data_IF_605812169127
#
_entry.id   IF_605812169127
#
_cell.length_a   1.000
_cell.length_b   1.000
_cell.length_c   1.000
_cell.angle_alpha   90.00
_cell.angle_beta   90.00
_cell.angle_gamma   90.00
#
_symmetry.space_group_name_H-M   'P 1'
#
loop_
_entity.id
_entity.type
_entity.pdbx_description
1 polymer ?
#
# COMPACT_ATOMS: atom_id res chain seq x y z
N UNK A 1 -3.31 23.65 37.64
CA UNK A 1 -4.20 23.84 35.93
C UNK A 1 -5.75 24.31 36.33
N UNK A 2 -6.08 25.01 35.72
CA UNK A 2 -7.76 25.59 36.07
C UNK A 2 -7.99 25.57 34.66
N UNK A 3 -9.25 23.86 34.41
CA UNK A 3 -9.48 23.90 33.17
C UNK A 3 -11.26 24.30 33.41
N UNK A 4 -11.35 24.87 32.03
CA UNK A 4 -12.98 25.97 32.21
C UNK A 4 -13.12 25.28 30.57
N UNK A 5 -13.90 23.99 30.47
CA UNK A 5 -13.74 23.63 29.41
C UNK A 5 -13.12 23.09 28.28
N UNK A 6 -12.89 23.80 27.16
CA UNK A 6 -11.82 23.72 26.02
C UNK A 6 -11.03 24.41 26.15
N UNK A 7 -10.92 25.93 27.30
CA UNK A 7 -9.53 26.07 27.50
C UNK A 7 -9.36 26.05 28.83
N UNK A 8 -7.64 25.85 29.55
CA UNK A 8 -7.00 25.56 30.52
C UNK A 8 -6.25 26.61 30.75
N UNK A 9 -5.68 26.79 31.78
CA UNK A 9 -4.60 28.25 32.10
C UNK A 9 -3.43 27.33 33.01
N UNK A 10 -2.28 27.20 32.37
CA UNK A 10 -1.24 26.00 33.04
C UNK A 10 -0.81 26.63 34.21
N UNK A 11 -0.89 28.28 34.99
CA UNK A 11 -0.73 28.98 35.21
C UNK A 11 -1.76 29.67 36.15
N UNK A 12 -2.57 29.38 36.76
CA UNK A 12 -4.02 30.04 37.05
C UNK A 12 -4.03 31.36 38.35
N UNK A 13 -2.41 30.83 39.06
CA UNK A 13 -2.34 32.17 40.44
C UNK A 13 -2.04 33.36 39.50
N UNK A 14 -1.51 33.46 37.87
CA UNK A 14 -0.75 34.84 37.29
C UNK A 14 -2.42 35.40 36.60
N UNK A 15 -3.87 34.38 36.79
CA UNK A 15 -5.12 35.46 36.60
C UNK A 15 -5.29 35.82 37.38
N UNK A 16 -5.18 35.94 38.90
CA UNK A 16 -5.15 36.67 39.85
C UNK A 16 -5.19 38.43 39.72
N UNK A 17 -4.01 38.35 38.99
CA UNK A 17 -3.44 39.34 38.69
C UNK A 17 -4.57 40.62 38.08
N UNK A 18 -5.85 40.01 37.27
CA UNK A 18 -6.92 40.26 36.99
C UNK A 18 -7.23 40.84 37.86
N UNK A 19 -7.77 40.78 38.69
CA UNK A 19 -8.07 41.63 39.84
C UNK A 19 -7.78 42.61 40.36
N UNK A 20 -6.37 43.30 40.09
CA UNK A 20 -5.53 44.10 40.06
C UNK A 20 -5.49 45.58 39.04
N UNK A 21 -6.68 45.18 37.87
CA UNK A 21 -6.81 46.03 36.61
C UNK A 21 -7.66 47.43 37.57
N UNK A 22 -8.47 47.48 38.87
CA UNK A 22 -9.50 48.05 38.93
C UNK A 22 -8.27 49.11 39.67
N UNK A 23 -7.65 48.21 40.11
CA UNK A 23 -6.47 49.79 41.15
C UNK A 23 -5.52 50.58 40.17
N UNK A 24 -5.34 49.48 39.22
CA UNK A 24 -4.56 50.19 37.84
C UNK A 24 -5.67 51.23 36.83
N UNK A 25 -6.57 50.86 36.85
CA UNK A 25 -7.59 52.17 36.17
C UNK A 25 -7.93 53.16 36.93
N UNK A 26 -7.87 53.09 38.61
CA UNK A 26 -7.93 54.14 39.27
C UNK A 26 -6.75 55.06 39.52
N UNK A 27 -5.30 54.62 39.38
CA UNK A 27 -4.14 54.68 39.30
C UNK A 27 -4.08 55.93 38.37
N UNK A 28 -4.28 54.82 37.03
CA UNK A 28 -3.97 55.36 35.24
C UNK A 28 -4.98 56.98 35.30
N UNK A 29 -5.97 57.08 36.05
CA UNK A 29 -7.17 58.20 35.86
C UNK A 29 -6.06 59.83 36.47
N UNK A 30 -5.46 60.58 35.63
CA UNK A 30 -4.87 61.49 35.85
C UNK A 30 -5.79 62.29 36.53
N UNK A 31 -5.82 63.26 38.01
CA UNK A 31 -6.56 64.06 38.25
C UNK A 31 -6.26 65.31 37.92
N UNK A 32 -6.24 66.50 37.45
CA UNK A 32 -5.56 67.58 37.44
C UNK A 32 -5.15 68.07 38.27
N UNK A 33 -4.26 68.67 38.33
CA UNK A 33 -3.88 69.58 40.08
C UNK A 33 -4.96 70.90 39.94
N UNK A 34 -4.90 70.96 40.83
CA UNK A 34 -6.00 71.83 41.62
C UNK A 34 -5.31 73.55 41.18
N UNK A 35 -6.26 73.99 40.26
CA UNK A 35 -5.56 75.50 39.40
C UNK A 35 -5.31 76.50 40.84
N UNK A 36 -4.13 76.75 40.58
CA UNK A 36 -3.41 77.88 41.38
C UNK A 36 -3.87 79.33 40.93
N UNK A 37 -4.70 80.26 41.79
CA UNK A 37 -4.84 81.88 41.32
C UNK A 37 -3.71 82.32 42.21
N UNK A 38 -2.92 83.02 40.34
CA UNK A 38 -1.72 83.82 40.75
C UNK A 38 -2.64 85.11 40.14
N UNK A 39 -2.47 86.58 41.25
CA UNK A 39 -2.98 87.31 41.13
C UNK A 39 -2.10 88.04 40.22
N UNK A 40 -2.29 87.91 38.79
CA UNK A 40 -1.08 88.70 37.56
C UNK A 40 -1.90 90.04 37.14
N UNK A 41 -1.24 91.28 37.75
CA UNK A 41 -1.33 92.49 37.38
C UNK A 41 -1.62 92.99 35.68
N UNK A 42 -0.57 92.39 34.92
CA UNK A 42 -0.93 92.69 34.13
C UNK A 42 -1.53 92.13 33.13
N UNK A 43 -2.91 91.45 33.37
CA UNK A 43 -3.72 90.93 32.67
C UNK A 43 -4.74 91.13 31.30
N UNK A 44 -4.22 92.45 30.87
CA UNK A 44 -4.56 93.23 30.06
C UNK A 44 -3.90 93.23 28.84
N UNK A 45 -2.88 93.05 29.08
CA UNK A 45 -1.68 92.87 27.62
C UNK A 45 -2.05 91.11 27.37
N UNK A 46 -2.76 90.06 27.95
CA UNK A 46 -3.22 89.09 27.37
C UNK A 46 -4.52 88.65 26.82
N UNK A 47 -5.50 89.87 26.05
CA UNK A 47 -6.93 89.77 26.33
C UNK A 47 -6.85 89.07 24.79
N UNK A 48 -5.50 89.89 23.72
CA UNK A 48 -5.89 88.93 22.52
C UNK A 48 -5.19 88.00 22.11
N UNK A 49 -4.38 87.42 22.54
CA UNK A 49 -3.67 86.24 22.54
C UNK A 49 -4.86 84.75 22.17
N UNK A 50 -4.77 84.27 20.88
CA UNK A 50 -5.74 83.23 20.78
C UNK A 50 -4.86 81.86 21.76
N UNK A 51 -5.88 81.44 22.41
CA UNK A 51 -5.88 80.18 23.61
C UNK A 51 -5.55 79.00 23.57
N UNK A 52 -4.31 78.89 22.24
CA UNK A 52 -4.19 77.41 21.78
C UNK A 52 -3.64 76.43 22.31
N UNK A 53 -3.43 76.52 23.68
CA UNK A 53 -3.05 75.07 24.36
C UNK A 53 -4.29 74.79 25.23
N UNK A 54 -5.08 74.00 24.81
CA UNK A 54 -6.14 72.75 25.32
C UNK A 54 -5.26 71.93 25.97
N UNK A 55 -4.65 72.16 27.40
CA UNK A 55 -3.98 71.18 27.93
C UNK A 55 -5.36 70.09 28.66
N UNK A 56 -5.42 68.78 27.97
CA UNK A 56 -6.91 67.98 28.10
C UNK A 56 -6.44 68.44 29.34
N UNK A 57 -7.16 68.44 30.11
CA UNK A 57 -7.66 68.28 31.93
C UNK A 57 -8.13 67.32 32.21
N UNK A 58 -8.43 66.19 31.41
CA UNK A 58 -8.59 64.97 31.63
C UNK A 58 -7.89 63.74 30.43
N UNK A 59 -7.62 62.58 30.89
CA UNK A 59 -7.19 61.54 30.05
C UNK A 59 -8.45 61.37 29.42
N UNK A 60 -8.27 61.14 27.69
CA UNK A 60 -9.30 60.63 27.24
C UNK A 60 -9.59 59.11 27.43
N UNK A 61 -10.98 58.95 27.85
CA UNK A 61 -11.45 57.27 28.24
C UNK A 61 -10.97 56.30 27.60
N UNK A 62 -10.85 56.07 26.24
CA UNK A 62 -10.52 55.57 25.43
C UNK A 62 -9.39 55.19 25.47
N UNK A 63 -8.04 56.29 26.04
CA UNK A 63 -6.47 55.52 25.82
C UNK A 63 -6.49 54.79 27.36
N UNK A 64 -7.18 55.17 28.46
CA UNK A 64 -7.07 54.09 30.08
C UNK A 64 -7.62 53.15 29.70
N UNK A 65 -8.67 53.21 28.80
CA UNK A 65 -9.49 51.46 28.48
C UNK A 65 -8.18 50.54 27.53
N UNK A 66 -7.83 51.69 26.86
CA UNK A 66 -6.75 50.52 26.00
C UNK A 66 -5.42 50.35 26.81
N UNK A 67 -5.31 51.22 28.01
CA UNK A 67 -3.87 50.43 28.18
C UNK A 67 -4.06 49.28 29.25
N UNK A 68 -5.16 49.29 29.86
CA UNK A 68 -5.89 48.45 30.96
C UNK A 68 -6.46 47.33 30.22
N UNK A 69 -6.53 47.37 29.10
CA UNK A 69 -6.56 46.11 27.91
C UNK A 69 -5.34 45.69 27.60
N UNK A 70 -4.08 46.68 27.19
CA UNK A 70 -3.02 45.96 26.84
C UNK A 70 -2.72 45.26 28.23
N UNK A 71 -3.26 45.81 29.54
CA UNK A 71 -2.69 44.99 30.67
C UNK A 71 -3.40 43.45 31.13
N UNK A 72 -4.85 43.65 30.73
CA UNK A 72 -5.35 42.65 30.53
C UNK A 72 -4.22 41.25 30.18
N UNK A 73 -4.18 41.97 28.74
CA UNK A 73 -3.85 40.95 27.22
C UNK A 73 -2.23 40.39 27.91
N UNK A 74 -1.36 41.24 28.23
CA UNK A 74 -0.54 40.55 28.85
C UNK A 74 -0.96 39.43 30.13
N UNK A 75 -0.97 39.75 31.25
CA UNK A 75 -2.07 39.07 32.48
C UNK A 75 -2.31 37.46 31.76
N UNK A 76 -3.19 37.56 30.42
CA UNK A 76 -3.45 36.33 29.85
C UNK A 76 -2.52 35.81 28.98
N UNK A 77 -1.67 36.17 28.64
CA UNK A 77 -0.95 35.69 27.89
C UNK A 77 0.66 35.24 28.77
N UNK A 78 0.74 35.69 30.31
CA UNK A 78 1.56 35.46 31.30
C UNK A 78 0.77 33.70 32.14
N UNK A 79 -0.43 33.63 31.85
CA UNK A 79 -1.26 32.85 32.21
C UNK A 79 -0.89 31.69 31.54
N UNK A 80 -0.63 31.57 30.10
CA UNK A 80 -0.14 30.71 29.45
C UNK A 80 -1.65 29.68 29.17
N UNK A 81 -2.60 30.63 28.47
CA UNK A 81 -4.04 29.94 28.18
C UNK A 81 -3.76 28.48 26.78
N UNK A 82 -3.96 27.69 27.17
CA UNK A 82 -4.20 26.08 26.62
C UNK A 82 -5.20 26.12 25.66
N UNK A 83 -5.34 25.94 24.44
CA UNK A 83 -6.77 25.50 23.65
C UNK A 83 -6.85 24.39 23.78
N UNK A 84 -8.10 23.33 24.00
CA UNK A 84 -8.11 22.19 24.17
C UNK A 84 -6.56 21.28 24.94
N UNK A 85 -7.18 21.54 26.62
CA UNK A 85 -6.21 20.85 27.09
C UNK A 85 -6.64 19.31 27.10
N UNK A 86 -5.27 18.90 26.34
CA UNK A 86 -5.88 17.41 25.97
C UNK A 86 -5.39 16.86 27.61
N UNK A 87 -6.35 15.79 27.46
CA UNK A 87 -6.73 15.20 28.84
C UNK A 87 -5.89 14.67 29.80
N UNK A 88 -5.92 14.69 30.99
CA UNK A 88 -4.70 14.31 32.34
C UNK A 88 -4.57 12.31 32.28
N UNK A 89 -3.78 12.04 32.55
CA UNK A 89 -3.86 10.53 32.20
C UNK A 89 -5.13 10.41 33.40
N UNK A 90 -6.03 9.94 33.10
CA UNK A 90 -6.76 9.36 33.85
C UNK A 90 -6.42 7.81 35.18
N UNK A 91 -5.46 7.15 34.79
CA UNK A 91 -4.95 6.18 35.88
C UNK A 91 -3.98 6.77 36.12
N UNK A 92 -3.59 6.39 37.26
CA UNK A 92 -2.45 6.55 38.41
C UNK A 92 -1.31 5.60 38.01
N UNK A 93 -1.46 4.71 37.12
CA UNK A 93 -0.24 3.87 36.59
C UNK A 93 0.58 4.30 35.38
N UNK A 94 1.56 3.42 34.81
CA UNK A 94 1.99 3.75 33.30
C UNK A 94 1.52 3.88 32.28
N UNK A 95 2.28 4.60 31.72
CA UNK A 95 1.71 4.76 30.14
C UNK A 95 1.83 4.05 28.94
N UNK A 96 0.89 3.06 29.05
CA UNK A 96 1.10 2.01 27.67
C UNK A 96 1.03 2.22 26.04
N UNK A 97 2.13 2.45 25.21
CA UNK A 97 1.71 2.56 24.03
C UNK A 97 1.39 1.12 23.09
N UNK A 98 0.51 1.13 22.74
CA UNK A 98 0.52 -0.28 21.71
C UNK A 98 0.04 0.88 20.53
N UNK A 99 1.43 0.05 19.34
CA UNK A 99 1.53 0.49 18.12
C UNK A 99 1.32 -0.74 17.50
N UNK A 100 0.31 0.09 15.93
CA UNK A 100 -0.02 -1.07 14.97
C UNK A 100 1.26 -0.60 13.81
N UNK A 101 2.10 -1.16 13.93
CA UNK A 101 3.43 -0.79 12.98
C UNK A 101 3.71 -2.20 11.78
N UNK A 102 2.54 -2.09 11.14
CA UNK A 102 2.56 -3.37 10.01
C UNK A 102 2.22 -2.27 8.69
N UNK A 103 1.94 -2.86 7.45
CA UNK A 103 2.39 -2.25 6.39
C UNK A 103 1.15 -1.06 6.41
N UNK A 104 0.02 -1.24 6.74
CA UNK A 104 -1.16 -0.55 6.57
C UNK A 104 -1.13 0.88 7.09
N UNK A 105 0.58 1.31 8.55
CA UNK A 105 0.87 2.30 8.95
C UNK A 105 1.73 3.16 8.36
N UNK A 106 2.19 2.70 7.36
CA UNK A 106 3.13 2.81 6.66
C UNK A 106 2.85 4.31 6.18
N UNK A 107 2.10 4.08 5.50
CA UNK A 107 1.37 5.99 4.86
C UNK A 107 0.76 6.46 6.22
N UNK A 108 1.51 7.87 6.80
CA UNK A 108 1.62 8.61 7.72
C UNK A 108 2.43 8.37 8.82
N UNK A 109 3.18 7.76 8.41
CA UNK A 109 4.36 7.28 10.03
C UNK A 109 5.36 8.09 10.49
N UNK A 110 4.99 9.22 9.85
CA UNK A 110 5.99 10.19 10.52
C UNK A 110 5.20 11.31 11.39
N UNK A 111 3.58 11.39 11.07
CA UNK A 111 2.74 12.05 11.63
C UNK A 111 2.22 10.95 13.18
N UNK A 112 2.45 9.72 13.15
CA UNK A 112 2.14 9.03 14.25
C UNK A 112 3.49 9.06 14.97
N UNK A 113 4.84 9.43 14.41
CA UNK A 113 6.07 9.20 15.22
C UNK A 113 5.69 10.59 15.97
N UNK A 114 4.94 11.75 15.70
CA UNK A 114 5.17 12.67 16.15
C UNK A 114 3.77 12.89 17.15
N UNK A 115 2.60 11.84 17.08
CA UNK A 115 1.76 12.26 18.19
C UNK A 115 2.22 11.45 18.96
N UNK A 116 2.82 10.31 18.97
CA UNK A 116 3.60 9.05 20.03
C UNK A 116 4.53 10.28 20.60
N UNK A 117 5.93 10.75 20.23
CA UNK A 117 5.96 11.99 21.02
C UNK A 117 5.69 13.21 21.56
N UNK A 118 4.47 13.63 21.07
CA UNK A 118 3.44 14.56 22.02
C UNK A 118 2.90 13.53 23.38
N UNK A 119 2.81 12.45 23.05
CA UNK A 119 2.36 11.56 24.22
C UNK A 119 3.49 11.28 25.36
N UNK A 120 4.60 11.05 25.06
CA UNK A 120 5.81 10.83 25.54
C UNK A 120 5.86 12.07 25.99
N UNK A 121 5.98 13.41 26.18
CA UNK A 121 6.43 14.73 26.17
C UNK A 121 5.27 14.92 27.59
N UNK A 122 3.91 14.91 27.28
CA UNK A 122 2.81 14.18 28.63
C UNK A 122 3.09 13.56 29.69
N UNK A 123 3.32 12.36 28.99
CA UNK A 123 4.17 11.12 30.43
C UNK A 123 5.20 11.73 30.67
N UNK A 124 6.08 12.09 30.40
CA UNK A 124 7.53 12.74 31.00
C UNK A 124 6.91 14.09 31.92
N UNK A 125 5.90 15.19 31.71
CA UNK A 125 5.22 16.23 32.85
C UNK A 125 4.60 15.89 34.05
N UNK A 126 4.36 14.23 33.36
CA UNK A 126 3.22 13.17 34.38
C UNK A 126 4.04 12.75 35.52
N UNK A 127 5.09 12.28 35.04
CA UNK A 127 6.27 11.94 35.84
C UNK A 127 5.79 10.21 35.62
N UNK A 128 6.20 9.95 34.81
CA UNK A 128 4.86 8.58 34.21
C UNK A 128 6.01 7.56 33.30
N UNK A 129 5.98 6.31 33.72
CA UNK A 129 6.80 5.28 32.93
C UNK A 129 5.78 5.26 32.03
N UNK A 130 6.86 4.69 30.68
CA UNK A 130 6.13 4.53 29.23
C UNK A 130 6.40 2.96 29.18
N UNK A 131 5.59 2.33 28.80
CA UNK A 131 5.91 0.74 28.08
C UNK A 131 5.61 1.16 26.80
N UNK A 132 6.55 0.41 25.68
CA UNK A 132 6.02 0.17 24.41
C UNK A 132 5.72 -1.06 23.77
N UNK A 133 4.68 -1.21 22.95
CA UNK A 133 4.19 -2.54 22.67
C UNK A 133 4.34 -2.36 20.55
N UNK A 134 5.18 -3.46 20.30
CA UNK A 134 4.73 -3.54 18.49
C UNK A 134 3.21 -4.12 18.55
N UNK A 135 2.78 -4.31 17.23
CA UNK A 135 1.67 -5.37 17.41
C UNK A 135 2.45 -6.17 15.42
N UNK A 136 3.07 -5.57 14.60
CA UNK A 136 3.97 -6.70 14.19
C UNK A 136 5.25 -7.11 14.43
N UNK A 137 5.13 -7.83 13.94
CA UNK A 137 6.52 -9.17 13.94
C UNK A 137 7.92 -8.12 13.39
N UNK A 138 9.05 -8.15 14.34
CA UNK A 138 10.44 -7.65 13.98
C UNK A 138 11.21 -7.81 12.65
N UNK A 139 12.08 -7.16 12.23
CA UNK A 139 12.04 -7.86 10.69
C UNK A 139 13.62 -8.66 10.63
N UNK A 140 14.09 -9.30 11.77
CA UNK A 140 15.15 -10.17 12.21
C UNK A 140 13.97 -11.03 12.27
N UNK A 141 12.58 -11.61 12.00
CA UNK A 141 11.89 -12.76 12.36
C UNK A 141 11.45 -13.40 13.70
N UNK A 142 12.23 -12.49 14.76
CA UNK A 142 12.01 -12.32 16.26
C UNK A 142 10.65 -12.57 16.60
N UNK A 143 10.11 -13.19 18.26
CA UNK A 143 8.50 -12.97 18.10
C UNK A 143 8.28 -11.19 18.18
N UNK A 144 6.95 -11.12 18.53
CA UNK A 144 6.89 -9.80 18.64
C UNK A 144 6.93 -9.86 20.62
N UNK A 145 7.69 -8.62 21.06
CA UNK A 145 7.78 -8.49 22.31
C UNK A 145 7.21 -7.22 22.69
N UNK A 146 6.51 -6.93 23.79
CA UNK A 146 6.28 -5.74 24.79
C UNK A 146 7.52 -5.25 24.98
N UNK A 147 7.67 -3.85 24.68
CA UNK A 147 8.99 -3.40 25.90
C UNK A 147 8.92 -3.11 27.28
N UNK A 148 9.96 -3.37 27.81
CA UNK A 148 10.07 -2.85 29.54
C UNK A 148 9.59 -1.60 29.97
N UNK A 149 9.31 -1.20 31.40
CA UNK A 149 9.22 -0.05 31.49
C UNK A 149 10.67 1.00 31.50
N UNK A 150 10.21 1.81 30.94
CA UNK A 150 10.99 3.18 29.95
C UNK A 150 11.04 4.63 30.79
N UNK A 151 12.18 4.99 31.06
CA UNK A 151 11.84 6.37 30.86
C UNK A 151 11.56 6.98 29.81
N UNK A 152 10.64 8.16 29.88
CA UNK A 152 10.10 8.99 28.73
C UNK A 152 11.21 8.65 27.53
N UNK A 153 12.70 9.09 27.70
CA UNK A 153 13.54 9.47 26.77
C UNK A 153 13.72 8.16 26.04
N UNK A 154 14.16 7.36 27.12
CA UNK A 154 14.31 6.22 26.52
C UNK A 154 13.15 5.41 26.14
N UNK A 155 11.89 5.58 25.83
CA UNK A 155 11.02 5.20 24.91
C UNK A 155 11.00 6.07 23.98
N UNK A 156 10.91 7.25 23.41
CA UNK A 156 11.15 8.67 22.61
C UNK A 156 12.10 7.73 21.81
N UNK A 157 13.70 7.21 22.16
CA UNK A 157 14.77 6.85 21.08
C UNK A 157 14.14 5.49 20.49
N UNK A 158 13.15 4.77 21.18
CA UNK A 158 12.57 3.28 20.82
C UNK A 158 11.78 3.57 19.70
N UNK A 159 11.03 4.49 20.03
CA UNK A 159 9.52 5.06 18.81
C UNK A 159 10.15 5.72 17.82
N UNK A 160 11.46 6.22 17.85
CA UNK A 160 12.42 7.02 16.57
C UNK A 160 12.94 6.15 15.81
N UNK A 161 13.40 4.76 16.27
CA UNK A 161 13.99 3.74 16.20
C UNK A 161 12.93 2.82 14.94
N UNK A 162 11.44 2.60 15.35
CA UNK A 162 10.86 1.90 14.83
C UNK A 162 10.27 2.39 13.20
N UNK A 163 9.99 1.41 12.58
CA UNK A 163 9.86 1.74 11.41
C UNK A 163 8.52 0.58 10.65
N UNK A 164 7.55 0.98 9.88
CA UNK A 164 6.65 0.10 9.34
C UNK A 164 7.11 -1.13 8.49
N UNK A 165 6.43 -2.18 9.58
CA UNK A 165 6.80 -4.08 8.79
C UNK A 165 5.83 -4.06 7.77
N UNK A 166 6.91 -4.59 6.33
CA UNK A 166 5.83 -4.62 4.98
C UNK A 166 4.49 -6.01 5.31
N UNK A 167 4.46 -6.48 6.44
CA UNK A 167 3.86 -7.42 6.81
C UNK A 167 2.35 -7.13 7.80
N UNK A 168 1.39 -8.00 7.90
CA UNK A 168 0.66 -7.59 8.99
C UNK A 168 0.65 -7.13 10.32
N UNK A 169 -0.46 -6.89 11.48
CA UNK A 169 0.04 -7.20 12.37
C UNK A 169 -0.79 -8.13 12.95
N UNK A 170 -0.57 -8.17 14.15
CA UNK A 170 -0.61 -9.54 15.37
C UNK A 170 -1.34 -8.77 16.19
N UNK A 171 -2.57 -8.37 16.56
CA UNK A 171 -2.68 -7.98 17.99
C UNK A 171 -3.13 -9.19 18.99
N UNK A 172 -3.22 -10.45 18.70
CA UNK A 172 -3.53 -11.57 19.72
C UNK A 172 -2.00 -11.88 19.88
N UNK A 173 -1.03 -11.63 19.46
CA UNK A 173 0.49 -12.02 19.57
C UNK A 173 0.80 -10.49 20.79
N UNK A 174 0.17 -9.51 20.19
CA UNK A 174 0.68 -8.06 21.07
C UNK A 174 0.66 -8.51 22.40
N UNK A 175 -1.23 -8.64 22.28
CA UNK A 175 -1.61 -8.47 23.53
C UNK A 175 -0.79 -9.81 24.45
N UNK A 176 -0.86 -10.91 24.33
CA UNK A 176 -0.41 -11.86 25.16
C UNK A 176 0.99 -11.51 25.86
N UNK A 177 1.91 -10.69 24.70
CA UNK A 177 3.28 -10.51 25.35
C UNK A 177 3.20 -9.16 25.93
N UNK A 178 2.44 -8.11 26.21
CA UNK A 178 1.92 -7.46 26.60
C UNK A 178 1.35 -7.39 27.95
N UNK A 179 0.78 -8.43 28.21
CA UNK A 179 0.28 -8.74 29.74
C UNK A 179 1.15 -9.59 30.30
N UNK A 180 1.97 -10.39 29.57
CA UNK A 180 3.36 -10.92 30.08
C UNK A 180 4.04 -9.85 30.59
N UNK A 181 4.68 -8.75 29.73
CA UNK A 181 5.50 -7.71 30.30
C UNK A 181 4.71 -7.32 31.24
N UNK A 182 3.93 -6.61 31.07
CA UNK A 182 2.95 -5.78 32.83
C UNK A 182 2.91 -6.60 33.44
N UNK A 183 2.75 -8.07 33.82
CA UNK A 183 2.91 -8.54 35.11
C UNK A 183 4.79 -8.95 35.14
N UNK A 184 5.36 -9.39 34.70
CA UNK A 184 6.71 -8.86 35.24
C UNK A 184 7.57 -8.21 35.29
N UNK A 185 7.03 -6.70 34.91
CA UNK A 185 6.84 -5.25 35.34
C UNK A 185 6.14 -5.09 36.91
N UNK A 186 5.32 -6.27 37.46
CA UNK A 186 4.36 -6.00 38.57
C UNK A 186 3.53 -4.57 38.49
N UNK A 187 2.98 -4.29 37.64
CA UNK A 187 2.23 -3.26 37.50
C UNK A 187 0.75 -3.19 38.21
N UNK A 188 0.34 -3.08 39.15
CA UNK A 188 -0.85 -3.37 39.44
C UNK A 188 -1.40 -2.01 39.34
N UNK A 189 -1.07 -0.91 39.61
CA UNK A 189 -2.07 -0.02 38.97
C UNK A 189 -2.67 0.40 37.60
N UNK A 190 -3.91 0.30 37.28
CA UNK A 190 -4.65 0.47 36.15
C UNK A 190 -3.40 1.68 35.03
N UNK A 191 -3.41 0.92 33.91
CA UNK A 191 -2.04 1.88 33.02
C UNK A 191 -3.30 2.88 31.84
N UNK A 192 -2.68 4.01 31.69
CA UNK A 192 -3.28 4.70 30.67
C UNK A 192 -3.05 3.82 29.48
N UNK A 193 -3.83 3.34 28.53
CA UNK A 193 -3.59 2.52 27.29
C UNK A 193 -3.86 4.03 26.28
N UNK A 194 -2.66 3.86 25.51
CA UNK A 194 -2.93 4.82 24.19
C UNK A 194 -2.85 3.75 23.12
N UNK A 195 -3.86 3.73 22.29
CA UNK A 195 -3.64 2.35 20.90
C UNK A 195 -3.32 3.24 19.52
N UNK A 196 -2.54 3.13 19.07
CA UNK A 196 -1.82 3.93 17.98
C UNK A 196 -2.36 2.97 16.48
N UNK A 197 -3.60 2.79 16.40
CA UNK A 197 -4.40 2.26 15.31
C UNK A 197 -3.73 2.42 13.87
N UNK A 198 -4.20 1.34 12.91
CA UNK A 198 -3.80 1.36 11.48
C UNK A 198 -4.87 1.83 10.98
N UNK A 199 -5.96 2.09 11.91
CA UNK A 199 -7.54 1.91 10.81
C UNK A 199 -8.09 1.10 10.25
N UNK A 200 -7.98 -0.59 9.97
CA UNK A 200 -7.70 -1.52 9.33
C UNK A 200 -8.37 -2.92 10.24
N UNK A 201 -9.15 -3.53 9.87
CA UNK A 201 -9.84 -4.55 10.77
C UNK A 201 -8.98 -5.92 10.58
N UNK A 202 -8.16 -6.52 11.49
CA UNK A 202 -7.08 -7.71 10.73
C UNK A 202 -8.36 -8.92 10.63
N UNK A 203 -8.43 -9.50 9.52
CA UNK A 203 -9.19 -10.47 9.24
C UNK A 203 -8.39 -11.85 8.74
N UNK A 204 -7.11 -12.02 9.56
CA UNK A 204 -6.26 -12.94 9.66
C UNK A 204 -6.74 -13.99 10.37
N UNK A 205 -7.03 -15.37 9.86
CA UNK A 205 -7.19 -16.53 10.92
C UNK A 205 -6.09 -16.60 12.05
N UNK A 206 -7.13 -16.32 12.89
CA UNK A 206 -6.61 -16.82 14.72
C UNK A 206 -5.96 -15.41 15.42
N UNK A 207 -6.20 -14.45 14.50
CA UNK A 207 -6.05 -13.08 14.92
C UNK A 207 -7.27 -12.27 16.23
N UNK A 208 -7.31 -11.41 16.60
CA UNK A 208 -8.42 -10.93 17.73
C UNK A 208 -8.98 -9.70 17.05
N UNK A 209 -10.62 -9.81 16.55
CA UNK A 209 -11.40 -8.83 16.42
C UNK A 209 -10.88 -7.30 16.88
N UNK A 210 -11.35 -5.84 16.32
CA UNK A 210 -11.08 -5.02 16.88
C UNK A 210 -11.35 -4.87 18.28
N UNK A 211 -12.75 -5.13 17.94
CA UNK A 211 -13.42 -5.29 19.56
C UNK A 211 -12.99 -5.76 20.67
N UNK A 212 -13.06 -6.33 20.31
CA UNK A 212 -12.17 -8.21 21.34
C UNK A 212 -11.09 -7.56 22.13
N UNK A 213 -10.08 -6.81 20.91
CA UNK A 213 -8.78 -6.38 21.02
C UNK A 213 -9.03 -5.20 22.37
N UNK A 214 -10.02 -4.03 21.80
CA UNK A 214 -10.08 -2.82 22.57
C UNK A 214 -10.75 -3.55 24.08
N UNK A 215 -11.58 -3.99 24.10
CA UNK A 215 -11.98 -5.04 25.26
C UNK A 215 -10.98 -5.70 26.28
N UNK A 216 -10.18 -6.28 25.57
CA UNK A 216 -8.82 -6.77 26.63
C UNK A 216 -8.21 -5.66 26.57
N UNK A 217 -7.84 -4.74 26.09
CA UNK A 217 -7.15 -3.07 26.44
C UNK A 217 -7.72 -2.29 27.71
N UNK A 218 -9.30 -2.55 27.29
CA UNK A 218 -9.58 -2.11 28.47
C UNK A 218 -9.54 -2.89 30.21
N UNK A 219 -9.26 -4.28 30.09
CA UNK A 219 -8.97 -4.68 31.23
C UNK A 219 -7.66 -4.52 31.78
N UNK A 220 -6.57 -3.92 31.38
CA UNK A 220 -5.34 -3.36 31.78
C UNK A 220 -5.75 -1.65 32.54
N UNK A 221 -6.68 -0.85 31.81
CA UNK A 221 -7.17 0.28 31.89
C UNK A 221 -7.72 0.88 30.94
N UNK A 222 -7.81 2.42 30.97
CA UNK A 222 -8.57 3.37 30.11
C UNK A 222 -7.79 3.57 28.89
N UNK A 223 -8.26 3.36 27.78
CA UNK A 223 -7.74 2.94 26.46
C UNK A 223 -8.24 4.35 25.86
N UNK A 224 -7.08 5.14 25.15
CA UNK A 224 -7.60 6.13 24.20
C UNK A 224 -7.01 5.69 22.44
N UNK A 225 -7.52 5.51 21.89
CA UNK A 225 -7.63 4.73 20.40
C UNK A 225 -6.80 6.61 19.29
N UNK A 226 -6.08 6.32 18.95
CA UNK A 226 -5.38 7.40 17.91
C UNK A 226 -5.37 6.58 16.28
N UNK A 227 -6.31 7.41 15.70
CA UNK A 227 -6.48 6.59 13.99
C UNK A 227 -6.10 7.74 13.28
N UNK A 228 -5.97 7.57 12.15
CA UNK A 228 -5.52 8.19 11.06
C UNK A 228 -7.12 9.37 10.74
N UNK A 229 -6.72 10.24 10.59
CA UNK A 229 -7.74 11.42 9.69
C UNK A 229 -8.31 10.68 8.13
N UNK A 230 -9.38 10.67 8.70
CA UNK A 230 -10.51 10.54 6.90
C UNK A 230 -9.33 10.72 6.02
N UNK A 231 -9.67 9.60 5.22
CA UNK A 231 -8.98 10.04 3.33
C UNK A 231 -7.65 10.16 3.54
N UNK A 232 -6.58 9.70 4.98
CA UNK A 232 -5.63 9.75 5.04
C UNK A 232 -4.83 7.94 5.70
N UNK A 233 -6.23 7.23 5.86
CA UNK A 233 -5.73 5.90 6.20
C UNK A 233 -4.94 4.73 4.85
N UNK A 234 -4.54 3.97 5.34
CA UNK A 234 -3.86 2.64 4.64
C UNK A 234 -4.69 3.06 3.05
N UNK A 235 -3.97 2.61 2.20
CA UNK A 235 -4.08 2.32 0.76
C UNK A 235 -4.06 0.79 0.54
N UNK A 236 -4.40 0.23 -0.46
CA UNK A 236 -4.22 -0.97 -0.99
C UNK A 236 -4.23 -0.99 -2.64
N UNK A 237 -3.42 -1.36 -3.05
CA UNK A 237 -3.34 -1.70 -4.92
C UNK A 237 -2.95 -3.69 -4.87
N UNK A 238 -4.21 -4.10 -5.08
CA UNK A 238 -3.97 -5.96 -5.53
C UNK A 238 -3.15 -5.92 -7.01
N UNK A 239 -2.72 -7.05 -7.17
CA UNK A 239 -2.03 -6.97 -8.56
C UNK A 239 -3.61 -7.02 -9.19
N UNK A 240 -3.15 -6.98 -10.55
CA UNK A 240 -3.89 -6.97 -11.63
C UNK A 240 -4.84 -8.27 -11.94
N UNK A 241 -6.08 -9.00 -12.33
CA UNK A 241 -6.37 -9.98 -12.84
C UNK A 241 -5.14 -10.85 -14.09
N UNK A 242 -4.06 -11.79 -13.67
CA UNK A 242 -3.89 -12.29 -14.83
C UNK A 242 -4.30 -12.79 -16.19
N UNK A 243 -3.90 -12.63 -17.53
CA UNK A 243 -4.40 -12.36 -18.48
C UNK A 243 -5.41 -11.53 -19.40
N UNK A 244 -5.45 -10.38 -18.22
CA UNK A 244 -6.67 -9.47 -18.51
C UNK A 244 -5.59 -8.26 -19.47
N UNK A 245 -6.18 -7.56 -20.63
CA UNK A 245 -5.51 -6.45 -21.25
C UNK A 245 -6.43 -5.62 -21.61
N UNK A 246 -6.71 -4.44 -21.17
CA UNK A 246 -5.77 -3.47 -20.60
C UNK A 246 -5.72 -4.69 -19.31
N UNK A 247 -4.54 -3.59 -18.40
CA UNK A 247 -4.62 -4.09 -17.06
C UNK A 247 -5.18 -3.43 -15.68
N UNK A 248 -6.33 -3.93 -15.46
CA UNK A 248 -7.53 -3.11 -14.58
C UNK A 248 -6.48 -3.09 -13.31
N UNK A 249 -6.75 -1.94 -13.24
CA UNK A 249 -6.09 -1.63 -11.47
C UNK A 249 -6.89 -0.60 -10.56
N UNK A 250 -7.20 -1.67 -9.38
CA UNK A 250 -7.96 -0.94 -8.69
C UNK A 250 -7.00 -0.62 -7.21
N UNK A 251 -7.37 0.55 -6.64
CA UNK A 251 -6.58 1.30 -5.73
C UNK A 251 -7.97 1.05 -4.26
N UNK A 252 -7.57 0.76 -3.44
CA UNK A 252 -8.76 0.86 -2.17
C UNK A 252 -8.14 1.84 -0.85
N UNK A 253 -8.99 2.44 -0.04
CA UNK A 253 -8.93 3.35 0.61
C UNK A 253 -9.13 2.58 2.11
N UNK A 254 -8.84 3.34 2.98
CA UNK A 254 -9.65 2.39 4.47
C UNK A 254 -10.85 3.04 4.46
N UNK A 255 -11.27 4.25 4.18
CA UNK A 255 -12.38 5.15 4.60
C UNK A 255 -12.37 5.97 3.36
N UNK A 256 -13.72 5.92 3.40
CA UNK A 256 -14.46 7.38 2.49
C UNK A 256 -13.97 8.62 3.01
N UNK A 257 -13.65 9.48 1.80
CA UNK A 257 -13.67 10.91 1.86
C UNK A 257 -13.46 11.77 0.57
N UNK A 258 -13.20 12.68 0.39
CA UNK A 258 -12.63 14.01 -0.59
C UNK A 258 -12.70 12.78 -1.93
N UNK A 259 -12.78 13.50 -2.92
CA UNK A 259 -12.24 13.32 -4.48
C UNK A 259 -10.28 13.57 -3.81
N UNK A 260 -9.76 12.76 -4.38
CA UNK A 260 -8.71 12.69 -4.35
C UNK A 260 -7.62 11.90 -5.19
N UNK A 261 -6.44 12.07 -5.93
CA UNK A 261 -5.93 11.61 -7.25
C UNK A 261 -4.84 11.24 -7.14
N UNK A 262 -4.19 9.88 -7.09
CA UNK A 262 -2.95 9.43 -7.03
C UNK A 262 -2.10 9.27 -8.37
N UNK A 263 -0.75 8.93 -8.58
CA UNK A 263 0.05 8.30 -9.52
C UNK A 263 0.28 6.72 -9.32
N UNK A 264 0.38 6.28 -10.27
CA UNK A 264 0.75 4.95 -10.22
C UNK A 264 1.56 5.26 -11.38
N UNK A 265 2.80 4.20 -10.88
CA UNK A 265 4.37 4.24 -11.26
C UNK A 265 4.58 2.73 -11.65
N UNK A 266 5.14 2.68 -12.87
CA UNK A 266 5.56 1.60 -13.28
C UNK A 266 6.88 1.53 -13.70
N UNK A 267 7.45 0.70 -12.94
CA UNK A 267 9.22 0.30 -13.20
C UNK A 267 9.52 -0.72 -13.85
N UNK A 268 10.71 -0.65 -14.59
CA UNK A 268 11.56 -2.28 -15.00
C UNK A 268 12.07 -2.20 -13.98
N UNK A 269 13.56 -3.89 -14.17
CA UNK A 269 14.36 -4.20 -13.29
C UNK A 269 15.38 -2.98 -12.77
N UNK A 270 15.69 -2.17 -13.55
CA UNK A 270 17.02 -1.04 -13.39
C UNK A 270 16.22 0.46 -12.90
N UNK A 271 14.96 -0.28 -12.46
CA UNK A 271 14.41 1.09 -11.83
C UNK A 271 13.83 2.35 -13.10
N UNK A 272 14.03 2.12 -13.86
CA UNK A 272 13.44 2.85 -15.43
C UNK A 272 12.03 3.18 -15.28
N UNK A 273 10.93 4.13 -15.43
CA UNK A 273 9.90 4.78 -15.39
C UNK A 273 9.63 4.48 -16.63
N UNK A 274 8.41 3.18 -16.76
CA UNK A 274 8.04 2.65 -18.23
C UNK A 274 6.93 2.88 -18.54
N UNK A 275 5.84 3.90 -17.35
CA UNK A 275 4.91 4.12 -17.20
C UNK A 275 4.18 5.38 -16.04
N UNK A 276 3.62 6.20 -16.04
CA UNK A 276 2.72 7.15 -14.96
C UNK A 276 1.34 7.20 -15.51
N UNK A 277 0.44 6.85 -14.90
CA UNK A 277 -1.22 6.69 -14.89
C UNK A 277 -1.78 7.37 -13.58
N UNK A 278 -2.33 8.29 -13.70
CA UNK A 278 -3.53 8.66 -13.05
C UNK A 278 -4.30 7.74 -12.74
N UNK A 279 -4.92 7.25 -11.20
CA UNK A 279 -5.91 6.60 -10.50
C UNK A 279 -7.11 8.13 -9.48
N UNK A 280 -8.19 7.83 -9.48
CA UNK A 280 -8.64 8.95 -9.57
C UNK A 280 -10.28 8.43 -7.94
N UNK A 281 -9.70 8.69 -7.02
CA UNK A 281 -10.58 8.44 -6.40
C UNK A 281 -12.23 9.50 -6.17
N UNK A 282 -12.94 8.98 -6.48
CA UNK A 282 -14.50 9.73 -6.61
C UNK A 282 -14.79 9.68 -5.04
N UNK A 283 -15.77 11.60 -4.89
CA UNK A 283 -16.30 11.68 -3.65
C UNK A 283 -16.95 10.72 -2.99
N UNK A 284 -16.39 10.17 -2.07
CA UNK A 284 -17.13 9.20 -0.94
C UNK A 284 -16.80 7.79 -1.30
N UNK A 285 -16.11 7.69 -2.27
CA UNK A 285 -16.19 6.15 -2.80
C UNK A 285 -14.67 5.82 -2.60
N UNK A 286 -14.95 3.93 -1.53
CA UNK A 286 -13.73 3.03 -1.15
C UNK A 286 -12.62 2.85 -1.93
N UNK A 287 -13.30 3.16 -3.64
CA UNK A 287 -12.02 2.41 -4.72
C UNK A 287 -12.34 3.19 -5.88
N UNK A 288 -11.05 3.09 -6.44
CA UNK A 288 -10.23 3.55 -7.54
C UNK A 288 -9.99 2.80 -8.75
N UNK A 289 -10.62 3.33 -10.04
CA UNK A 289 -10.24 1.95 -11.20
C UNK A 289 -9.64 2.65 -11.83
N UNK A 290 -8.75 2.29 -12.24
CA UNK A 290 -7.96 2.56 -14.09
C UNK A 290 -7.44 1.53 -15.10
N UNK A 291 -7.45 1.46 -16.26
CA UNK A 291 -6.98 0.78 -17.18
C UNK A 291 -5.49 1.20 -17.78
N UNK A 292 -4.53 0.32 -17.31
CA UNK A 292 -3.43 0.28 -17.87
C UNK A 292 -2.89 -0.07 -18.98
N UNK A 293 -3.15 0.95 -20.35
CA UNK A 293 -2.98 0.44 -21.46
C UNK A 293 -1.37 0.55 -22.07
N UNK A 294 -0.86 -0.74 -21.87
CA UNK A 294 1.01 -1.10 -22.03
C UNK A 294 0.97 -1.93 -23.32
N UNK A 295 1.57 -1.15 -24.48
CA UNK A 295 2.26 -2.24 -25.34
C UNK A 295 3.25 -3.23 -24.92
N UNK A 296 3.07 -4.53 -25.52
CA UNK A 296 3.54 -6.48 -24.91
C UNK A 296 5.05 -5.84 -24.52
N UNK A 297 6.02 -5.33 -25.00
CA UNK A 297 7.45 -5.15 -24.78
C UNK A 297 7.34 -4.44 -23.63
N UNK A 298 6.70 -2.98 -23.54
CA UNK A 298 6.42 -2.22 -22.14
C UNK A 298 6.45 -3.23 -21.05
N UNK A 299 4.95 -4.04 -21.45
CA UNK A 299 4.39 -4.91 -20.27
C UNK A 299 5.47 -5.95 -19.65
N UNK A 300 6.27 -6.31 -20.56
CA UNK A 300 7.29 -7.37 -20.10
C UNK A 300 8.25 -7.33 -19.57
N UNK A 301 8.31 -5.92 -19.41
CA UNK A 301 9.54 -5.47 -19.00
C UNK A 301 9.00 -4.63 -17.52
N UNK A 302 7.66 -4.44 -17.21
CA UNK A 302 7.03 -3.90 -16.19
C UNK A 302 7.84 -4.91 -15.10
N UNK A 303 8.34 -4.59 -13.81
CA UNK A 303 8.38 -5.59 -12.94
C UNK A 303 7.78 -4.94 -11.43
N UNK A 304 8.11 -3.58 -11.84
CA UNK A 304 6.77 -3.06 -10.42
C UNK A 304 6.04 -1.84 -10.94
N UNK A 305 5.26 -1.88 -10.03
CA UNK A 305 3.82 -0.82 -9.73
C UNK A 305 3.82 -0.74 -8.04
N UNK A 306 4.01 0.99 -7.87
CA UNK A 306 3.53 1.81 -6.56
C UNK A 306 2.77 2.72 -7.01
N UNK A 307 1.91 3.05 -6.32
CA UNK A 307 1.39 4.78 -5.46
C UNK A 307 2.59 5.59 -5.34
N UNK A 308 2.43 6.57 -6.24
CA UNK A 308 3.72 7.52 -6.22
C UNK A 308 3.84 8.17 -4.76
N UNK A 309 4.55 8.38 -3.94
CA UNK A 309 4.76 9.39 -2.77
C UNK A 309 3.94 8.73 -1.58
N UNK A 310 3.78 7.13 -2.06
CA UNK A 310 3.23 6.00 -0.89
C UNK A 310 4.37 4.98 -0.28
N UNK A 311 5.07 4.79 0.59
CA UNK A 311 6.04 4.11 0.75
C UNK A 311 5.23 2.93 1.71
N UNK A 312 4.71 1.55 1.06
CA UNK A 312 4.03 0.44 1.71
C UNK A 312 3.98 -0.63 0.99
N UNK A 313 4.43 -1.35 1.39
CA UNK A 313 3.99 -2.71 0.83
C UNK A 313 2.50 -3.22 0.36
N UNK A 314 1.36 -2.30 1.16
CA UNK A 314 -0.11 -2.39 0.49
C UNK A 314 -0.42 -1.82 -0.89
N UNK A 315 0.96 -0.82 -1.66
CA UNK A 315 0.56 -0.07 -2.44
C UNK A 315 1.89 -0.25 -3.40
N UNK A 316 2.21 -1.36 -3.47
CA UNK A 316 3.53 -1.90 -4.10
C UNK A 316 2.75 -3.07 -5.08
N UNK A 317 2.46 -3.44 -6.42
CA UNK A 317 2.57 -4.47 -6.82
C UNK A 317 3.85 -5.31 -7.57
N UNK A 318 4.70 -6.61 -7.78
CA UNK A 318 5.75 -7.54 -8.18
C UNK A 318 5.14 -8.02 -9.25
N UNK A 319 5.41 -7.55 -10.77
CA UNK A 319 5.13 -8.16 -11.65
C UNK A 319 6.34 -9.45 -12.06
N UNK A 320 5.65 -10.58 -12.03
CA UNK A 320 6.63 -11.61 -12.49
C UNK A 320 6.12 -12.28 -13.64
N UNK A 321 6.51 -13.75 -14.50
CA UNK A 321 6.32 -14.25 -15.26
C UNK A 321 4.88 -14.41 -15.57
N UNK A 322 3.79 -14.70 -14.75
CA UNK A 322 2.61 -15.03 -15.12
C UNK A 322 1.83 -13.26 -15.63
N UNK A 323 2.44 -12.44 -15.46
CA UNK A 323 1.98 -11.19 -16.14
C UNK A 323 2.61 -11.14 -17.62
N UNK A 324 3.87 -11.83 -17.55
CA UNK A 324 3.97 -11.67 -18.75
C UNK A 324 3.85 -12.37 -20.11
N UNK A 325 3.29 -11.64 -21.03
CA UNK A 325 3.09 -12.39 -22.61
C UNK A 325 4.03 -12.63 -23.69
N UNK A 326 4.53 -13.89 -23.62
CA UNK A 326 5.95 -14.40 -24.37
C UNK A 326 5.09 -14.63 -25.89
N UNK A 327 6.27 -13.75 -26.43
CA UNK A 327 5.87 -14.04 -27.85
C UNK A 327 6.21 -15.68 -28.31
N UNK A 328 4.78 -16.37 -29.46
CA UNK A 328 4.52 -18.03 -29.52
C UNK A 328 4.63 -18.07 -31.46
N UNK A 329 5.59 -18.81 -31.27
CA UNK A 329 5.31 -18.45 -33.04
C UNK A 329 4.57 -20.06 -33.64
N UNK A 330 3.41 -19.67 -34.50
CA UNK A 330 2.72 -20.74 -35.21
C UNK A 330 3.20 -20.61 -36.23
N UNK A 331 3.49 -21.90 -36.92
CA UNK A 331 3.83 -22.20 -38.30
C UNK A 331 2.88 -22.71 -39.15
N UNK A 332 2.71 -21.37 -40.07
CA UNK A 332 1.31 -21.75 -41.32
C UNK A 332 1.43 -22.23 -42.39
N UNK A 333 1.08 -22.88 -43.01
CA UNK A 333 1.17 -22.80 -44.56
C UNK A 333 0.88 -21.95 -45.21
N UNK A 334 1.59 -21.60 -46.55
CA UNK A 334 1.15 -20.94 -47.30
C UNK A 334 -0.05 -20.47 -47.85
N UNK A 335 -0.86 -21.85 -47.99
CA UNK A 335 -1.84 -22.22 -48.55
C UNK A 335 -3.50 -21.32 -47.92
N UNK A 336 -3.84 -20.22 -48.20
CA UNK A 336 -4.65 -19.49 -47.44
C UNK A 336 -6.22 -20.17 -47.59
N UNK A 337 -6.77 -21.72 -48.32
CA UNK A 337 -7.37 -22.00 -48.23
C UNK A 337 -8.08 -22.47 -46.98
N UNK A 338 -7.15 -22.71 -45.56
CA UNK A 338 -7.67 -23.11 -44.41
C UNK A 338 -8.56 -21.39 -43.85
N UNK A 339 -7.81 -20.62 -44.28
CA UNK A 339 -8.84 -19.45 -43.49
C UNK A 339 -10.03 -19.10 -43.70
N UNK A 340 -10.55 -19.83 -44.92
CA UNK A 340 -11.81 -19.64 -45.35
C UNK A 340 -12.96 -20.49 -44.57
N UNK A 341 -12.69 -21.26 -43.65
CA UNK A 341 -13.40 -21.87 -42.45
C UNK A 341 -13.01 -21.94 -41.31
N UNK A 342 -12.84 -20.93 -40.55
CA UNK A 342 -12.44 -20.58 -38.97
C UNK A 342 -12.35 -21.65 -38.20
N UNK A 343 -13.83 -22.46 -38.45
CA UNK A 343 -14.37 -23.28 -37.19
C UNK A 343 -13.24 -25.04 -37.96
N UNK A 344 -12.99 -25.12 -38.56
CA UNK A 344 -12.61 -26.46 -39.03
C UNK A 344 -10.93 -26.22 -39.17
N UNK A 345 -10.26 -25.35 -38.95
CA UNK A 345 -9.15 -24.83 -38.95
C UNK A 345 -8.43 -25.54 -37.51
N UNK A 346 -7.31 -26.21 -37.51
CA UNK A 346 -6.66 -26.87 -36.21
C UNK A 346 -5.75 -25.58 -35.59
N UNK A 347 -5.89 -24.46 -36.06
CA UNK A 347 -5.06 -23.39 -35.51
C UNK A 347 -6.12 -22.72 -34.38
N UNK A 348 -7.54 -22.40 -34.89
CA UNK A 348 -9.03 -21.92 -34.13
C UNK A 348 -8.63 -21.77 -32.30
N UNK A 349 -8.64 -23.07 -32.51
CA UNK A 349 -8.72 -24.22 -30.81
C UNK A 349 -7.60 -23.13 -30.25
N UNK A 350 -6.19 -23.83 -30.83
CA UNK A 350 -5.01 -23.14 -30.70
C UNK A 350 -4.67 -21.96 -30.22
N UNK A 351 -5.11 -20.76 -30.76
CA UNK A 351 -5.38 -19.47 -30.73
C UNK A 351 -5.97 -18.87 -29.77
N UNK A 352 -7.31 -19.59 -30.15
CA UNK A 352 -7.68 -19.12 -28.86
C UNK A 352 -7.74 -19.42 -27.44
N UNK A 353 -7.20 -20.50 -27.11
CA UNK A 353 -6.41 -20.91 -25.74
C UNK A 353 -5.51 -20.08 -25.53
N UNK A 354 -4.56 -20.06 -26.35
CA UNK A 354 -3.34 -19.22 -26.62
C UNK A 354 -3.15 -17.48 -26.19
N UNK A 355 -4.57 -16.91 -26.73
CA UNK A 355 -4.36 -15.75 -27.11
C UNK A 355 -4.57 -14.93 -25.82
N UNK A 356 -4.97 -15.35 -24.53
CA UNK A 356 -5.04 -14.54 -23.25
C UNK A 356 -3.88 -14.70 -22.87
N UNK A 357 -2.75 -15.69 -23.14
CA UNK A 357 -1.41 -15.80 -22.29
C UNK A 357 -0.17 -15.54 -22.80
N UNK A 358 -0.25 -15.15 -24.55
CA UNK A 358 0.79 -15.36 -25.04
C UNK A 358 0.53 -14.27 -26.38
N UNK A 359 1.52 -13.56 -26.38
CA UNK A 359 1.96 -12.96 -28.11
C UNK A 359 2.13 -14.24 -29.02
N UNK A 360 0.80 -14.09 -29.97
CA UNK A 360 0.78 -15.06 -30.95
C UNK A 360 0.79 -14.56 -32.59
N UNK A 361 2.15 -15.28 -33.41
CA UNK A 361 2.92 -14.39 -34.81
C UNK A 361 2.70 -15.81 -35.50
N UNK A 362 1.73 -15.63 -36.52
CA UNK A 362 1.81 -16.58 -37.12
C UNK A 362 3.03 -15.98 -38.47
N UNK A 363 3.26 -17.56 -39.38
CA UNK A 363 4.47 -17.26 -40.49
C UNK A 363 5.07 -18.68 -40.97
N UNK A 364 5.90 -18.36 -41.69
CA UNK A 364 6.82 -19.64 -42.35
C UNK A 364 7.67 -19.74 -40.87
N UNK A 365 8.60 -20.94 -40.57
CA UNK A 365 9.32 -20.84 -39.58
C UNK A 365 10.50 -19.92 -39.74
N UNK A 366 11.20 -19.74 -41.05
CA UNK A 366 11.84 -19.07 -41.15
C UNK A 366 12.09 -17.38 -40.72
N UNK A 367 10.60 -17.19 -41.30
CA UNK A 367 10.06 -16.04 -40.54
C UNK A 367 10.32 -15.67 -39.28
N UNK A 368 9.16 -16.85 -38.85
CA UNK A 368 9.43 -16.41 -37.71
C UNK A 368 10.78 -16.14 -36.28
N UNK A 369 11.50 -17.26 -36.76
CA UNK A 369 12.90 -17.34 -36.28
C UNK A 369 13.72 -16.15 -36.10
N UNK A 370 13.63 -15.48 -37.43
CA UNK A 370 14.07 -13.74 -37.00
C UNK A 370 14.26 -13.09 -35.86
N UNK A 371 12.94 -13.48 -35.20
CA UNK A 371 12.89 -12.68 -33.55
C UNK A 371 12.80 -13.43 -32.56
N UNK A 372 12.79 -13.21 -31.75
CA UNK A 372 12.63 -14.01 -30.45
C UNK A 372 11.69 -14.20 -29.79
N UNK A 373 11.71 -15.60 -30.11
CA UNK A 373 10.51 -16.83 -29.36
C UNK A 373 10.65 -17.35 -28.11
N UNK A 374 9.79 -17.53 -27.21
CA UNK A 374 9.83 -18.41 -26.20
C UNK A 374 9.21 -19.95 -26.86
N UNK A 375 8.06 -20.14 -28.05
CA UNK A 375 7.93 -21.40 -28.26
C UNK A 375 7.48 -21.36 -29.51
N UNK A 376 8.08 -22.31 -30.55
CA UNK A 376 7.49 -22.48 -31.68
C UNK A 376 6.74 -23.70 -31.51
N UNK A 377 5.23 -23.33 -32.44
CA UNK A 377 4.13 -24.54 -32.55
C UNK A 377 4.26 -25.02 -33.67
N UNK A 378 4.37 -26.20 -34.40
CA UNK A 378 4.26 -26.65 -35.89
C UNK A 378 2.68 -27.73 -35.90
N UNK A 379 1.88 -27.23 -36.25
CA UNK A 379 0.55 -28.26 -36.43
C UNK A 379 0.63 -29.24 -37.16
N UNK A 380 -0.09 -29.92 -37.20
CA UNK A 380 -0.04 -30.92 -38.59
C UNK A 380 0.16 -30.64 -39.44
N UNK A 381 -0.84 -29.55 -40.15
CA UNK A 381 -0.79 -28.89 -41.60
C UNK A 381 0.55 -28.37 -41.87
N UNK A 382 1.66 -27.62 -40.32
CA UNK A 382 2.72 -27.21 -41.05
C UNK A 382 3.70 -27.80 -41.67
N UNK A 383 3.92 -27.57 -43.13
CA UNK A 383 5.21 -28.04 -43.97
C UNK A 383 6.27 -27.49 -44.02
N UNK A 384 7.26 -27.98 -43.45
CA UNK A 384 8.28 -27.98 -43.27
C UNK A 384 9.36 -28.24 -44.37
N UNK A 385 10.17 -27.07 -44.93
CA UNK A 385 11.16 -27.13 -45.72
C UNK A 385 12.83 -27.70 -45.33
N UNK A 386 13.71 -28.30 -45.94
CA UNK A 386 14.69 -28.85 -45.32
C UNK A 386 15.54 -27.55 -44.34
N UNK A 387 15.37 -26.55 -45.62
CA UNK A 387 15.95 -25.41 -44.60
C UNK A 387 15.01 -24.71 -43.39
N UNK A 388 13.72 -24.96 -43.45
CA UNK A 388 13.10 -24.47 -41.75
C UNK A 388 13.15 -25.61 -41.17
N UNK A 389 13.64 -26.73 -41.30
CA UNK A 389 14.20 -28.38 -40.50
C UNK A 389 15.63 -27.63 -39.77
N UNK A 390 16.39 -27.13 -40.80
CA UNK A 390 17.78 -27.07 -40.06
C UNK A 390 17.53 -25.57 -39.45
N UNK A 391 17.47 -24.84 -39.76
CA UNK A 391 17.03 -23.44 -38.99
C UNK A 391 16.40 -23.79 -37.57
N UNK A 392 15.41 -24.48 -37.79
CA UNK A 392 14.65 -25.51 -36.06
C UNK A 392 15.48 -25.31 -35.17
N UNK A 393 16.10 -26.93 -35.96
CA UNK A 393 17.00 -27.65 -35.07
C UNK A 393 18.34 -26.51 -34.33
N UNK A 394 18.95 -25.40 -35.55
CA UNK A 394 19.88 -25.17 -34.82
C UNK A 394 19.66 -23.98 -33.49
N UNK A 395 17.64 -23.59 -33.74
CA UNK A 395 17.37 -22.43 -32.70
C UNK A 395 17.22 -23.19 -31.63
N UNK A 396 16.53 -25.12 -31.64
CA UNK A 396 16.56 -26.05 -30.62
C UNK A 396 17.74 -26.23 -29.66
N UNK A 397 18.97 -26.39 -30.25
CA UNK A 397 20.50 -26.97 -30.38
C UNK A 397 20.71 -25.28 -29.09
N UNK A 398 20.48 -23.88 -29.22
CA UNK A 398 20.19 -22.75 -28.46
C UNK A 398 19.74 -22.74 -27.21
N UNK A 399 18.71 -23.87 -27.36
CA UNK A 399 17.35 -24.14 -26.21
C UNK A 399 16.12 -23.11 -26.45
N UNK A 400 16.06 -23.50 -27.38
CA UNK A 400 14.52 -23.09 -28.39
C UNK A 400 13.95 -24.29 -27.65
N UNK A 401 12.03 -23.82 -27.56
CA UNK A 401 11.49 -25.24 -27.24
C UNK A 401 10.58 -25.12 -28.58
N UNK A 402 9.99 -26.56 -29.28
CA UNK A 402 9.29 -26.67 -30.46
C UNK A 402 8.52 -27.45 -29.87
N UNK A 403 7.08 -27.39 -29.39
CA UNK A 403 6.01 -28.03 -29.59
C UNK A 403 5.57 -28.54 -30.93
N UNK A 404 5.40 -29.77 -31.20
CA UNK A 404 4.64 -30.53 -32.06
C UNK A 404 3.57 -30.88 -32.40
N UNK A 405 2.51 -30.63 -32.90
CA UNK A 405 1.20 -31.80 -32.95
C UNK A 405 1.15 -32.77 -33.75
N UNK A 406 1.22 -34.08 -33.39
CA UNK A 406 0.93 -35.17 -34.19
C UNK A 406 -0.13 -35.36 -34.83
N UNK A 407 -0.35 -35.40 -36.11
CA UNK A 407 -1.71 -36.01 -37.01
C UNK A 407 -1.18 -36.84 -38.14
N UNK A 408 -2.57 -36.74 -39.04
CA UNK A 408 -2.77 -37.95 -39.67
C UNK A 408 -1.26 -38.13 -40.86
N UNK A 409 -0.62 -36.70 -40.96
CA UNK A 409 0.34 -36.14 -41.77
C UNK A 409 1.42 -36.61 -41.85
N UNK A 410 1.41 -36.31 -39.89
CA UNK A 410 2.96 -36.46 -39.74
C UNK A 410 2.99 -37.95 -39.63
N UNK A 411 2.14 -39.03 -39.68
CA UNK A 411 1.93 -40.49 -39.67
C UNK A 411 2.15 -41.02 -40.99
N UNK A 412 1.89 -40.15 -41.96
CA UNK A 412 2.53 -40.76 -43.68
C UNK A 412 4.21 -39.98 -43.82
N UNK A 413 4.45 -39.20 -43.28
CA UNK A 413 5.44 -38.79 -43.67
C UNK A 413 6.62 -37.62 -42.33
N UNK A 414 6.66 -38.58 -41.44
CA UNK A 414 7.56 -38.18 -40.05
C UNK A 414 8.55 -37.54 -40.43
N UNK A 415 9.10 -36.55 -39.68
CA UNK A 415 10.27 -35.45 -39.97
C UNK A 415 11.43 -35.91 -38.88
N UNK A 416 12.58 -35.20 -39.04
CA UNK A 416 14.07 -35.48 -37.87
C UNK A 416 13.59 -34.87 -36.59
N UNK A 417 12.57 -33.80 -36.63
CA UNK A 417 12.23 -32.96 -35.12
C UNK A 417 11.39 -33.47 -34.30
N UNK A 418 10.84 -34.67 -34.17
CA UNK A 418 10.28 -35.39 -33.47
C UNK A 418 11.12 -36.22 -32.41
N UNK A 419 10.94 -35.73 -31.26
CA UNK A 419 11.42 -36.72 -30.08
C UNK A 419 11.60 -38.43 -30.02
N UNK A 420 11.08 -38.68 -30.76
CA UNK A 420 10.60 -40.32 -31.16
C UNK A 420 10.27 -40.37 -32.72
N UNK A 421 10.87 -41.49 -33.11
CA UNK A 421 10.75 -42.00 -34.74
C UNK A 421 9.41 -42.64 -34.54
N UNK A 422 8.64 -42.24 -35.42
CA UNK A 422 7.06 -42.25 -35.86
C UNK A 422 7.30 -43.97 -36.57
N UNK A 423 6.35 -45.19 -36.37
CA UNK A 423 5.81 -46.20 -37.13
C UNK A 423 5.27 -45.72 -38.41
N UNK A 424 6.39 -45.62 -39.67
CA UNK A 424 5.64 -45.68 -41.02
C UNK A 424 5.24 -46.66 -41.86
N UNK A 425 4.52 -46.85 -41.72
CA UNK A 425 3.77 -47.78 -42.84
C UNK A 425 3.48 -49.05 -41.95
N UNK A 426 2.03 -49.32 -41.51
CA UNK A 426 0.97 -49.81 -41.29
C UNK A 426 0.08 -50.63 -41.67
N UNK A 427 -0.93 -51.22 -41.80
CA UNK A 427 -2.02 -51.81 -42.01
C UNK A 427 -3.03 -51.23 -42.22
N UNK A 428 -3.20 -49.79 -41.37
CA UNK A 428 -4.12 -48.81 -41.24
C UNK A 428 -3.95 -47.83 -41.53
N UNK A 429 -4.06 -47.29 -43.07
CA UNK A 429 -3.62 -45.47 -42.91
C UNK A 429 -2.75 -44.53 -42.51
N UNK A 430 -1.64 -45.34 -43.64
CA UNK A 430 -0.31 -44.22 -43.11
C UNK A 430 0.00 -44.51 -41.91
N UNK A 431 0.70 -45.34 -40.95
CA UNK A 431 0.99 -44.87 -39.58
C UNK A 431 0.08 -44.39 -38.41
N UNK A 432 -0.83 -43.90 -38.34
CA UNK A 432 -2.06 -43.64 -37.23
C UNK A 432 -3.04 -44.65 -37.38
N UNK A 433 -3.00 -45.21 -35.82
CA UNK A 433 -3.99 -46.18 -35.85
C UNK A 433 -5.52 -45.15 -35.17
N UNK A 434 -6.60 -45.90 -35.86
CA UNK A 434 -8.00 -44.84 -35.72
C UNK A 434 -8.44 -45.89 -34.38
N UNK A 435 -8.94 -45.57 -33.04
CA UNK A 435 -9.70 -46.29 -32.37
C UNK A 435 -11.31 -46.15 -32.48
N UNK A 436 -11.31 -47.50 -32.91
CA UNK A 436 -12.91 -47.76 -32.94
C UNK A 436 -14.24 -47.12 -31.68
N UNK A 437 -13.75 -47.10 -30.69
CA UNK A 437 -14.39 -46.78 -29.49
C UNK A 437 -13.26 -45.64 -29.12
N UNK A 438 -13.52 -44.43 -29.13
CA UNK A 438 -12.50 -43.49 -28.59
C UNK A 438 -12.07 -43.44 -26.72
N UNK A 439 -10.96 -43.19 -26.72
CA UNK A 439 -9.96 -43.63 -25.41
C UNK A 439 -9.63 -42.54 -25.18
N UNK A 440 -9.34 -42.47 -23.88
CA UNK A 440 -9.34 -41.27 -22.55
C UNK A 440 -7.70 -41.16 -22.55
N UNK A 441 -7.50 -40.09 -22.69
CA UNK A 441 -6.04 -39.99 -22.10
C UNK A 441 -5.42 -40.47 -21.05
N UNK A 442 -4.53 -41.15 -20.95
CA UNK A 442 -3.96 -41.75 -20.14
C UNK A 442 -2.97 -40.35 -18.90
N UNK A 443 -3.02 -40.26 -17.47
CA UNK A 443 -1.83 -39.45 -16.74
C UNK A 443 -0.34 -39.35 -17.55
N UNK A 444 -0.07 -38.27 -17.44
CA UNK A 444 1.00 -38.34 -17.94
C UNK A 444 2.56 -39.21 -16.71
N UNK A 445 3.36 -39.48 -17.20
CA UNK A 445 4.33 -40.15 -16.01
C UNK A 445 5.06 -39.01 -14.98
N UNK A 446 5.51 -38.96 -14.43
CA UNK A 446 6.02 -38.21 -13.46
C UNK A 446 7.80 -37.61 -14.24
N UNK A 447 8.03 -38.10 -14.91
CA UNK A 447 9.65 -37.87 -16.07
C UNK A 447 8.48 -36.86 -16.96
N UNK A 448 7.52 -36.80 -17.34
CA UNK A 448 7.04 -36.02 -18.57
C UNK A 448 7.01 -34.65 -18.09
N UNK A 449 7.49 -33.94 -19.20
CA UNK A 449 7.31 -32.36 -18.85
C UNK A 449 6.17 -31.82 -18.65
N UNK A 450 5.04 -32.72 -18.98
CA UNK A 450 3.65 -32.39 -19.07
C UNK A 450 3.13 -32.97 -17.75
N UNK A 451 3.86 -33.18 -17.05
CA UNK A 451 3.46 -33.92 -15.32
C UNK A 451 2.88 -33.29 -14.21
N UNK A 452 1.94 -33.34 -13.60
CA UNK A 452 0.72 -32.54 -12.69
C UNK A 452 -0.14 -31.79 -13.69
N UNK A 453 -0.43 -31.51 -14.69
CA UNK A 453 -0.63 -31.20 -16.16
C UNK A 453 -2.71 -32.24 -15.70
N UNK A 454 -3.55 -31.49 -15.13
CA UNK A 454 -5.36 -32.05 -15.17
C UNK A 454 -5.63 -32.13 -16.30
N UNK A 455 -5.51 -33.55 -16.74
CA UNK A 455 -6.74 -33.79 -17.86
C UNK A 455 -8.02 -33.82 -17.67
N UNK A 456 -8.37 -33.24 -19.19
CA UNK A 456 -10.08 -33.37 -18.62
C UNK A 456 -10.73 -34.19 -18.99
N UNK A 457 -11.91 -34.85 -18.12
CA UNK A 457 -12.46 -36.06 -18.16
C UNK A 457 -13.55 -36.24 -19.53
N UNK A 458 -13.67 -35.42 -20.26
CA UNK A 458 -14.65 -35.48 -21.44
C UNK A 458 -13.97 -35.45 -23.07
N UNK A 459 -12.40 -34.94 -22.87
CA UNK A 459 -11.63 -35.35 -23.59
C UNK A 459 -11.42 -36.48 -24.56
N UNK A 460 -11.62 -37.12 -25.45
CA UNK A 460 -11.72 -38.52 -26.03
C UNK A 460 -10.39 -38.35 -27.33
N UNK A 461 -10.00 -39.36 -27.55
CA UNK A 461 -8.85 -39.30 -28.73
C UNK A 461 -9.47 -40.79 -29.44
N UNK A 462 -9.55 -40.12 -30.68
CA UNK A 462 -10.03 -41.29 -31.92
C UNK A 462 -9.02 -41.44 -32.39
N UNK A 463 -8.14 -41.21 -32.72
CA UNK A 463 -6.57 -41.03 -33.41
C UNK A 463 -5.66 -40.81 -32.62
N UNK A 464 -4.48 -42.27 -33.25
CA UNK A 464 -2.81 -41.71 -32.61
C UNK A 464 -1.89 -42.06 -33.64
N UNK A 465 -1.19 -41.30 -33.49
CA UNK A 465 0.59 -41.57 -34.44
C UNK A 465 1.09 -42.39 -33.50
N UNK A 466 1.64 -43.58 -33.42
CA UNK A 466 2.62 -44.60 -33.25
C UNK A 466 4.06 -44.48 -33.07
N UNK A 467 4.94 -44.49 -31.53
CA UNK A 467 6.04 -44.37 -32.04
C UNK A 467 6.72 -46.17 -32.48
N UNK A 468 7.79 -46.44 -32.99
CA UNK A 468 8.60 -47.24 -33.38
C UNK A 468 8.81 -48.24 -31.77
N UNK A 469 8.68 -49.27 -31.52
CA UNK A 469 8.67 -49.88 -30.95
C UNK A 469 9.87 -50.10 -30.09
N UNK A 470 11.07 -49.91 -30.73
CA UNK A 470 12.33 -50.14 -30.83
C UNK A 470 13.33 -49.68 -30.55
N UNK A 471 13.20 -48.39 -29.61
CA UNK A 471 14.09 -47.52 -29.28
C UNK A 471 13.90 -47.08 -27.74
N UNK A 472 14.37 -47.03 -27.27
CA UNK A 472 14.48 -46.14 -25.49
C UNK A 472 13.95 -44.70 -26.13
N UNK A 473 13.29 -44.62 -25.24
CA UNK A 473 12.59 -42.90 -25.07
C UNK A 473 13.77 -42.29 -24.78
N UNK A 474 14.35 -41.73 -25.46
CA UNK A 474 15.21 -40.24 -24.82
C UNK A 474 14.93 -39.79 -23.37
N UNK A 475 15.86 -39.95 -22.86
CA UNK A 475 15.51 -39.38 -21.80
C UNK A 475 15.87 -37.54 -21.94
N UNK A 476 14.84 -37.10 -21.96
CA UNK A 476 15.21 -35.15 -21.91
C UNK A 476 13.86 -34.61 -21.47
#
# INVERSE_FOLDING_TARGET
>A
MLNLGPIAFASPWIGLALAGLPILWWLLRVTPPAPKLLRFPAIRLLFNLPQDEQTPAKTPLWLVLLRVFIAALVILGLAQPLLNPTTQFQATGPVVVVIDDGWASARGWSMRQRAIDGLIDRAQRAEKLVMVASTAQPIDGGPITAGKLLSPNAARALVQALAPKPWPVSRTRALKTLKAALKAAQVDDPANVVWISNGIENNTTGDTSTDAFIANLQQIGPVTVMADAPGKGALVLPPPVTGETPFKMKLHRAHKGAETQFWLRGTDEQGRVLLREAIRFPEDSPTATTDLALPIELRNRLTRLDVEGVASAGTTVLFDERWRRRPIGIVTAADSRAEARPLLSELYYLERALSPYAEIRKGSATALLTRSLAVLIIPDSGILGENDRTKIKTWMDQGGTVLRFAGPRMGQKPDTLSPVQLRIGGRTLGGAMSWGQPAKLAPFEATSPLAGIALPGDVRVTRQVLAQPTLPLPER
#
